data_IF_581537153227
#
_entry.id   IF_581537153227
#
_cell.length_a   1.000
_cell.length_b   1.000
_cell.length_c   1.000
_cell.angle_alpha   90.00
_cell.angle_beta   90.00
_cell.angle_gamma   90.00
#
_symmetry.space_group_name_H-M   'P 1'
#
loop_
_entity.id
_entity.type
_entity.pdbx_description
1 polymer ?
#
# COMPACT_ATOMS: atom_id res chain seq x y z
N UNK A 1 -4.75 31.47 13.68
CA UNK A 1 -4.23 30.36 13.00
C UNK A 1 -3.26 30.49 12.01
N UNK A 2 -1.82 30.40 12.30
CA UNK A 2 -0.86 30.51 11.17
C UNK A 2 -0.85 28.90 10.48
N UNK A 3 -1.22 29.54 9.24
CA UNK A 3 -1.59 28.09 8.05
C UNK A 3 0.05 27.64 8.22
N UNK A 4 -0.12 25.79 7.95
CA UNK A 4 1.98 25.72 7.71
C UNK A 4 2.17 26.27 6.35
N UNK A 5 3.71 26.80 6.26
CA UNK A 5 4.46 27.18 5.56
C UNK A 5 4.68 26.90 4.45
N UNK A 6 3.67 27.06 3.04
CA UNK A 6 3.88 26.54 1.75
C UNK A 6 5.33 25.92 1.38
N UNK A 7 6.10 27.15 1.29
CA UNK A 7 7.47 27.29 1.23
C UNK A 7 8.37 26.15 1.67
N UNK A 8 8.23 26.33 2.99
CA UNK A 8 9.01 25.35 4.00
C UNK A 8 8.93 24.16 3.87
N UNK A 9 7.24 23.47 3.51
CA UNK A 9 6.92 22.26 3.08
C UNK A 9 7.38 21.96 2.26
N UNK A 10 7.17 22.83 0.84
CA UNK A 10 7.77 22.83 -0.45
C UNK A 10 9.18 21.88 -0.51
N UNK A 11 9.89 22.48 0.13
CA UNK A 11 11.62 22.68 0.15
C UNK A 11 11.92 21.31 1.02
N UNK A 12 10.80 21.26 2.28
CA UNK A 12 11.11 19.73 2.64
C UNK A 12 11.17 18.40 1.51
N UNK A 13 9.65 18.65 1.24
CA UNK A 13 9.14 17.75 0.31
C UNK A 13 10.61 17.26 -1.31
N UNK A 14 11.12 18.58 -1.34
CA UNK A 14 11.88 18.37 -2.60
C UNK A 14 13.14 17.54 -2.02
N UNK A 15 13.42 17.59 -0.82
CA UNK A 15 14.57 16.84 -0.31
C UNK A 15 14.79 15.83 -0.37
N UNK A 16 13.32 15.16 0.44
CA UNK A 16 13.02 14.12 0.24
C UNK A 16 12.63 13.19 -1.02
N UNK A 17 12.15 13.85 -2.07
CA UNK A 17 11.77 13.69 -4.00
C UNK A 17 13.33 13.30 -4.06
N UNK A 18 14.25 14.17 -3.95
CA UNK A 18 15.44 14.09 -4.89
C UNK A 18 16.21 12.72 -4.08
N UNK A 19 16.37 12.37 -3.02
CA UNK A 19 16.80 11.46 -2.29
C UNK A 19 15.57 10.43 -3.02
N UNK A 20 15.68 10.01 -4.22
CA UNK A 20 15.56 8.77 -5.13
C UNK A 20 15.51 7.83 -3.55
N UNK A 21 14.16 6.69 -3.62
CA UNK A 21 14.00 5.74 -2.91
C UNK A 21 13.21 4.73 -3.25
N UNK A 22 13.98 3.90 -4.66
CA UNK A 22 13.26 2.83 -5.31
C UNK A 22 13.44 1.41 -3.85
N UNK A 23 12.27 0.56 -3.74
CA UNK A 23 11.98 0.38 -2.46
C UNK A 23 13.16 -1.43 -2.82
N UNK A 24 13.59 -1.37 -3.17
CA UNK A 24 14.69 -2.96 -4.03
C UNK A 24 16.42 -2.36 -3.56
N UNK A 25 16.37 -0.89 -3.40
CA UNK A 25 17.53 -0.50 -3.69
C UNK A 25 18.00 0.31 -1.82
N UNK A 26 18.61 -0.97 -0.65
CA UNK A 26 18.81 -0.71 0.35
C UNK A 26 19.27 1.05 0.94
N UNK A 27 20.53 1.20 -0.22
CA UNK A 27 21.63 2.41 -0.25
C UNK A 27 20.43 3.62 -0.30
N UNK A 28 19.77 3.56 -1.26
CA UNK A 28 19.27 4.81 -1.67
C UNK A 28 18.27 4.71 -0.06
N UNK A 29 17.38 4.13 -0.12
CA UNK A 29 15.84 3.77 1.09
C UNK A 29 16.79 4.45 1.96
N UNK A 30 18.05 3.71 2.64
CA UNK A 30 18.52 4.46 4.03
C UNK A 30 19.10 5.57 4.04
N UNK A 31 19.36 6.43 2.31
CA UNK A 31 19.93 7.98 2.31
C UNK A 31 18.22 8.86 2.67
N UNK A 32 17.26 8.11 1.55
CA UNK A 32 16.13 8.62 1.77
C UNK A 32 15.71 8.55 3.48
N UNK A 33 15.65 7.49 4.40
CA UNK A 33 15.79 7.51 5.50
C UNK A 33 16.30 8.68 6.69
N UNK A 34 17.85 8.83 6.46
CA UNK A 34 17.66 10.13 6.73
C UNK A 34 17.85 11.31 6.67
N UNK A 35 16.86 11.81 5.30
CA UNK A 35 16.08 12.78 5.15
C UNK A 35 15.13 13.13 6.14
N UNK A 36 14.57 11.71 6.25
CA UNK A 36 12.78 11.51 6.93
C UNK A 36 13.43 11.97 8.66
N UNK A 37 14.37 11.11 9.21
CA UNK A 37 14.88 11.38 10.61
C UNK A 37 15.34 13.01 10.48
N UNK A 38 16.24 13.59 9.67
CA UNK A 38 16.27 14.76 10.19
C UNK A 38 15.41 15.64 10.04
N UNK A 39 14.42 15.70 8.82
CA UNK A 39 12.59 16.59 8.94
C UNK A 39 12.23 16.37 9.99
N UNK A 40 12.07 15.23 10.72
CA UNK A 40 11.27 14.97 12.18
C UNK A 40 12.64 15.93 13.13
N UNK A 41 13.65 15.74 13.44
CA UNK A 41 14.42 16.08 14.12
C UNK A 41 14.57 17.87 14.37
N UNK A 42 14.47 17.96 13.08
CA UNK A 42 14.22 19.80 12.98
C UNK A 42 13.04 20.30 13.11
N UNK A 43 11.83 19.33 13.03
CA UNK A 43 10.64 20.11 12.75
C UNK A 43 9.87 19.55 14.82
N UNK A 44 10.30 18.66 15.04
CA UNK A 44 10.31 18.27 16.27
C UNK A 44 10.73 18.04 17.73
N UNK A 45 12.24 18.17 17.08
CA UNK A 45 13.28 18.06 18.43
C UNK A 45 13.43 16.62 18.49
N UNK A 46 12.65 15.73 17.79
CA UNK A 46 13.33 14.11 18.43
C UNK A 46 13.44 13.73 17.41
N UNK A 47 14.54 12.68 17.65
CA UNK A 47 15.55 11.86 17.16
C UNK A 47 14.70 10.54 16.45
N UNK A 48 15.16 10.22 15.24
CA UNK A 48 14.41 8.91 14.88
C UNK A 48 15.07 7.53 15.74
N UNK A 49 14.23 6.41 16.16
CA UNK A 49 15.05 5.15 16.46
C UNK A 49 14.76 4.27 14.44
N UNK A 50 16.16 3.80 14.50
CA UNK A 50 15.73 3.11 13.45
C UNK A 50 16.12 1.51 13.59
N UNK A 51 14.95 0.92 12.72
CA UNK A 51 15.47 -0.68 12.65
C UNK A 51 15.77 -0.84 11.70
N UNK A 52 17.16 -1.36 11.83
CA UNK A 52 18.14 -1.70 10.63
C UNK A 52 17.48 -2.71 9.99
N UNK A 53 17.09 -3.07 8.66
CA UNK A 53 17.66 -4.11 8.04
C UNK A 53 18.51 -4.67 6.81
N UNK A 54 19.09 -5.82 7.08
CA UNK A 54 19.77 -6.21 6.31
C UNK A 54 20.19 -6.13 4.88
N UNK A 55 19.03 -6.34 4.21
CA UNK A 55 18.71 -6.75 2.57
C UNK A 55 17.86 -5.41 2.38
N UNK A 56 17.23 -4.78 2.90
CA UNK A 56 16.23 -3.66 2.43
C UNK A 56 16.18 -2.63 3.23
N UNK A 57 15.97 -1.54 2.78
CA UNK A 57 15.99 0.01 3.67
C UNK A 57 15.67 -0.33 4.98
N UNK A 58 16.56 0.92 6.14
CA UNK A 58 15.79 0.37 7.17
C UNK A 58 14.56 1.22 7.50
N UNK A 59 13.97 0.68 8.70
CA UNK A 59 12.35 1.56 8.87
C UNK A 59 12.51 2.51 9.84
N UNK A 60 12.21 3.26 10.01
CA UNK A 60 11.80 4.65 11.07
C UNK A 60 11.07 4.67 12.46
N UNK A 61 11.41 5.24 12.93
CA UNK A 61 10.17 5.60 14.05
C UNK A 61 10.11 6.62 15.29
N UNK A 62 9.38 7.60 15.33
CA UNK A 62 9.82 8.27 15.71
C UNK A 62 8.52 8.43 17.07
N UNK A 63 9.03 9.18 18.43
CA UNK A 63 8.37 8.76 19.35
C UNK A 63 8.04 10.27 19.97
N UNK A 64 6.87 11.05 19.93
CA UNK A 64 6.79 11.83 20.82
C UNK A 64 5.87 11.97 21.67
N UNK A 65 6.23 12.72 23.38
CA UNK A 65 5.35 12.29 24.05
C UNK A 65 5.53 10.85 25.07
N UNK A 66 5.19 11.14 26.09
CA UNK A 66 5.10 9.40 27.13
C UNK A 66 3.66 9.47 27.58
N UNK A 67 3.90 8.03 27.54
CA UNK A 67 2.33 7.32 27.50
C UNK A 67 2.31 6.03 27.13
N UNK A 68 0.78 5.50 27.46
CA UNK A 68 0.20 4.43 26.87
C UNK A 68 -0.38 4.39 25.44
N UNK A 69 -1.44 3.69 24.94
CA UNK A 69 -2.25 4.06 23.93
C UNK A 69 -1.62 4.94 22.62
N UNK A 70 -0.57 4.90 22.01
CA UNK A 70 -0.25 6.41 21.22
C UNK A 70 -0.97 6.35 19.86
N UNK A 71 -1.38 7.32 19.07
CA UNK A 71 -1.43 7.68 18.14
C UNK A 71 -0.82 6.76 17.42
N UNK A 72 -0.83 6.25 15.91
CA UNK A 72 0.54 5.99 15.33
C UNK A 72 -0.05 6.65 13.68
N UNK A 73 0.93 6.92 13.41
CA UNK A 73 1.07 7.90 11.88
C UNK A 73 1.27 7.14 10.81
N UNK A 74 1.12 6.64 10.08
CA UNK A 74 1.66 5.20 9.45
C UNK A 74 2.15 6.05 7.89
N UNK A 75 3.95 6.27 7.67
CA UNK A 75 3.63 6.11 6.39
C UNK A 75 4.86 5.42 5.67
N UNK A 76 5.23 5.33 4.07
CA UNK A 76 6.73 4.93 3.75
C UNK A 76 7.47 6.02 3.09
N UNK A 77 8.58 5.56 2.69
CA UNK A 77 9.25 6.46 1.94
C UNK A 77 10.34 5.68 1.01
N UNK A 78 10.00 4.31 0.83
CA UNK A 78 10.04 4.03 -0.89
C UNK A 78 9.56 4.16 -1.69
N UNK A 79 10.08 3.86 -2.96
CA UNK A 79 9.16 3.96 -3.69
C UNK A 79 8.72 3.12 -5.08
N UNK A 80 8.04 2.81 -6.16
CA UNK A 80 8.25 2.51 -7.35
C UNK A 80 9.13 2.67 -8.32
N UNK A 81 9.29 4.09 -8.22
CA UNK A 81 9.99 4.27 -8.90
C UNK A 81 11.59 4.16 -9.60
N UNK A 82 12.78 3.61 -10.27
CA UNK A 82 13.68 3.40 -10.28
C UNK A 82 14.63 4.54 -10.39
N UNK A 83 15.89 4.59 -9.77
CA UNK A 83 16.97 5.61 -9.73
C UNK A 83 17.06 6.43 -11.12
N UNK A 84 17.48 7.71 -11.59
CA UNK A 84 17.35 8.22 -12.26
C UNK A 84 16.03 8.88 -12.54
N UNK A 85 14.79 8.37 -11.88
CA UNK A 85 13.46 9.27 -12.63
C UNK A 85 13.43 10.55 -12.71
N UNK A 86 14.05 11.11 -12.04
CA UNK A 86 14.24 12.43 -11.87
C UNK A 86 14.22 13.05 -13.02
N UNK A 87 15.12 12.64 -13.80
CA UNK A 87 15.76 12.77 -14.99
C UNK A 87 14.76 13.42 -16.01
N UNK A 88 13.32 12.70 -16.12
CA UNK A 88 12.30 12.81 -16.52
C UNK A 88 10.93 13.29 -15.82
N UNK A 89 11.18 12.88 -14.99
CA UNK A 89 9.91 13.56 -13.82
C UNK A 89 10.66 14.38 -12.79
N UNK A 90 11.34 15.40 -12.81
CA UNK A 90 11.62 16.41 -12.33
C UNK A 90 10.65 17.10 -11.05
N UNK A 91 11.75 17.44 -9.93
CA UNK A 91 10.48 18.30 -8.56
C UNK A 91 9.85 19.75 -9.12
N UNK A 92 9.05 19.66 -9.36
CA UNK A 92 8.51 20.94 -10.18
C UNK A 92 7.40 21.76 -9.10
N UNK A 93 7.41 22.60 -8.57
CA UNK A 93 6.39 23.55 -8.11
C UNK A 93 5.68 24.80 -9.32
N UNK A 94 4.48 24.57 -9.75
CA UNK A 94 3.83 24.88 -11.15
C UNK A 94 2.82 25.15 -10.12
N UNK A 95 1.89 26.60 -10.13
CA UNK A 95 0.98 27.16 -9.67
C UNK A 95 0.60 26.63 -8.26
N UNK A 96 -0.58 25.19 -8.40
CA UNK A 96 -1.13 24.76 -7.27
C UNK A 96 -0.72 23.23 -7.16
N UNK A 97 0.01 23.14 -8.30
CA UNK A 97 1.08 21.76 -8.31
C UNK A 97 2.50 21.18 -7.84
N UNK A 98 2.63 20.03 -7.48
CA UNK A 98 3.71 19.49 -7.31
C UNK A 98 4.10 18.60 -7.89
N UNK A 99 5.16 18.43 -8.53
CA UNK A 99 5.40 17.00 -9.49
C UNK A 99 6.84 16.27 -9.47
N UNK A 100 7.09 15.25 -9.39
CA UNK A 100 8.31 14.59 -9.16
C UNK A 100 7.79 12.91 -8.29
N UNK A 101 8.75 12.03 -8.92
CA UNK A 101 8.91 10.53 -7.71
C UNK A 101 8.52 10.48 -6.51
N UNK A 102 7.42 9.76 -6.48
CA UNK A 102 7.64 9.41 -5.54
C UNK A 102 6.39 11.26 -3.96
N UNK A 103 6.58 12.01 -4.89
CA UNK A 103 5.70 13.35 -4.25
C UNK A 103 4.57 12.62 -4.06
N UNK A 104 3.57 12.65 -4.41
CA UNK A 104 2.09 12.15 -4.37
C UNK A 104 2.08 10.77 -2.91
N UNK A 105 2.51 10.04 -3.57
CA UNK A 105 2.63 8.51 -2.78
C UNK A 105 4.42 8.19 -2.86
N UNK A 106 4.45 8.58 -1.35
CA UNK A 106 3.50 9.32 -0.35
C UNK A 106 4.22 10.06 0.67
N UNK A 107 5.99 10.68 -0.07
CA UNK A 107 6.33 11.95 0.28
C UNK A 107 6.20 12.46 1.26
N UNK A 108 5.05 13.21 0.54
CA UNK A 108 4.04 14.83 1.20
C UNK A 108 3.29 14.02 2.35
N UNK A 109 2.71 12.64 2.40
CA UNK A 109 2.20 12.66 3.80
C UNK A 109 3.32 12.67 5.16
N UNK A 110 4.88 12.23 4.91
CA UNK A 110 5.85 12.18 5.37
C UNK A 110 5.84 13.91 5.96
N UNK A 111 5.85 14.63 5.09
CA UNK A 111 6.04 16.12 5.15
C UNK A 111 5.20 16.49 6.14
N UNK A 112 3.75 16.39 5.66
CA UNK A 112 2.49 16.45 6.21
C UNK A 112 2.33 16.38 7.92
N UNK A 113 3.19 14.85 8.11
CA UNK A 113 3.00 14.43 9.55
C UNK A 113 4.15 15.62 10.34
N UNK A 114 5.59 15.43 9.89
CA UNK A 114 6.62 16.77 10.18
C UNK A 114 5.79 17.80 10.98
N UNK A 115 4.99 18.79 9.54
CA UNK A 115 4.68 19.90 9.71
C UNK A 115 3.19 20.11 11.14
N UNK A 116 2.34 19.14 11.23
CA UNK A 116 1.26 18.63 11.42
C UNK A 116 2.16 18.64 13.11
N UNK A 117 3.22 17.65 13.45
CA UNK A 117 3.75 17.31 14.83
C UNK A 117 4.34 19.10 15.29
N UNK A 118 4.92 19.51 14.57
CA UNK A 118 5.86 21.19 14.80
C UNK A 118 4.50 21.73 15.68
N UNK A 119 3.51 21.55 15.84
CA UNK A 119 2.94 22.79 16.08
C UNK A 119 2.02 22.19 16.80
N UNK A 120 1.64 20.86 16.98
CA UNK A 120 0.39 20.11 17.39
C UNK A 120 0.65 19.94 19.14
N UNK A 121 -0.62 19.64 19.41
CA UNK A 121 -0.44 19.57 21.04
C UNK A 121 -1.70 18.32 22.04
N UNK A 122 -0.68 17.16 21.48
CA UNK A 122 -1.14 15.77 21.35
C UNK A 122 -1.31 15.44 23.27
N UNK A 123 -2.50 14.87 23.33
CA UNK A 123 -3.09 14.53 24.15
C UNK A 123 -2.64 12.95 24.53
N UNK A 124 -2.53 12.55 23.76
CA UNK A 124 -1.40 10.99 24.03
C UNK A 124 -0.36 11.16 23.56
N UNK A 125 0.60 10.01 23.34
CA UNK A 125 1.93 9.94 22.60
C UNK A 125 1.04 9.42 21.29
N UNK A 126 2.21 10.21 20.39
CA UNK A 126 2.62 10.14 19.36
C UNK A 126 3.73 9.42 18.54
N UNK A 127 3.32 7.87 17.69
CA UNK A 127 4.10 7.20 16.92
C UNK A 127 4.12 7.68 15.41
N UNK A 128 5.18 7.88 14.89
CA UNK A 128 5.67 7.97 13.06
C UNK A 128 6.34 6.60 13.08
N UNK A 129 5.72 5.73 12.33
CA UNK A 129 6.30 4.53 11.85
C UNK A 129 6.48 5.65 10.48
N UNK A 130 7.59 4.96 9.53
CA UNK A 130 7.56 5.46 8.12
C UNK A 130 8.69 4.18 7.61
N UNK A 131 7.87 3.56 6.73
CA UNK A 131 8.19 1.94 6.02
C UNK A 131 9.45 2.23 4.98
N UNK A 132 10.18 1.30 4.42
CA UNK A 132 11.21 1.15 3.51
C UNK A 132 10.40 0.07 2.43
N UNK A 133 9.61 -0.45 2.57
CA UNK A 133 8.98 -1.93 1.79
C UNK A 133 7.82 -2.02 1.23
N UNK A 134 7.07 -1.05 1.50
CA UNK A 134 5.29 -0.80 1.38
C UNK A 134 4.78 -0.90 0.21
N UNK A 135 6.00 -0.35 -1.26
CA UNK A 135 5.55 -0.85 -2.60
C UNK A 135 6.01 -2.02 -3.15
N UNK A 136 6.79 -2.98 -2.24
CA UNK A 136 7.13 -4.36 -2.45
C UNK A 136 6.44 -5.73 -1.50
N UNK A 137 4.96 -4.87 -0.53
CA UNK A 137 4.49 -5.50 0.04
C UNK A 137 4.63 -5.55 1.55
N UNK A 138 5.46 -5.04 2.27
CA UNK A 138 6.12 -4.81 3.49
C UNK A 138 6.44 -6.11 4.29
N UNK A 139 7.03 -7.21 3.54
CA UNK A 139 7.62 -8.57 4.15
C UNK A 139 8.13 -8.35 4.99
N UNK A 140 9.38 -6.79 5.02
CA UNK A 140 9.77 -6.74 6.36
C UNK A 140 9.73 -5.70 7.91
N UNK A 141 9.05 -4.98 7.08
CA UNK A 141 7.99 -4.05 7.99
C UNK A 141 6.81 -4.54 8.59
N UNK A 142 6.18 -5.34 8.20
CA UNK A 142 4.41 -6.02 8.93
C UNK A 142 4.77 -5.89 10.15
N UNK A 143 5.90 -7.10 10.67
CA UNK A 143 5.11 -7.48 12.12
C UNK A 143 5.93 -5.98 13.03
N UNK A 144 6.59 -5.38 12.61
CA UNK A 144 6.67 -3.78 13.29
C UNK A 144 5.07 -2.54 13.26
N UNK A 145 5.06 -3.05 12.60
CA UNK A 145 3.50 -2.14 12.02
C UNK A 145 2.45 -3.09 12.62
N UNK A 146 2.33 -4.12 13.13
CA UNK A 146 1.11 -4.47 13.38
C UNK A 146 1.93 -4.70 15.27
N UNK A 147 2.94 -4.89 15.54
CA UNK A 147 3.38 -4.82 17.30
C UNK A 147 3.20 -3.62 17.70
N UNK A 148 3.70 -1.99 16.69
CA UNK A 148 3.56 -0.75 17.05
C UNK A 148 1.41 -0.88 16.94
N UNK A 149 0.41 -0.86 16.01
CA UNK A 149 -0.56 -0.75 16.25
C UNK A 149 -1.54 -1.52 17.21
N UNK A 150 -1.02 -2.66 17.52
CA UNK A 150 -1.69 -3.74 19.04
C UNK A 150 -1.91 -2.37 19.98
N UNK A 151 -0.77 -1.74 20.18
CA UNK A 151 -0.99 -0.44 21.53
C UNK A 151 -1.42 0.65 21.40
N UNK A 152 -1.99 0.51 19.94
CA UNK A 152 -2.14 2.25 19.93
C UNK A 152 -3.65 2.45 19.81
N UNK A 153 -4.53 3.49 20.44
CA UNK A 153 -5.82 3.98 20.44
C UNK A 153 -6.35 4.15 18.95
N UNK A 154 -5.20 4.87 17.94
CA UNK A 154 -5.94 4.90 16.74
C UNK A 154 -4.87 4.79 15.67
N UNK A 155 -4.85 4.68 14.01
CA UNK A 155 -4.29 4.44 13.32
C UNK A 155 -4.34 5.92 11.99
N UNK A 156 -3.49 6.43 12.10
CA UNK A 156 -3.92 7.50 10.91
C UNK A 156 -2.97 7.12 9.63
N UNK A 157 -3.06 6.98 8.60
CA UNK A 157 -2.83 6.33 7.60
C UNK A 157 -2.46 7.78 6.65
N UNK A 158 -1.29 7.98 6.31
CA UNK A 158 -0.99 9.74 5.31
C UNK A 158 -0.46 9.16 4.00
N UNK A 159 -1.25 8.06 3.26
CA UNK A 159 -1.23 7.73 2.08
C UNK A 159 -2.34 8.88 1.38
N UNK A 160 -1.85 8.91 0.37
CA UNK A 160 -2.79 9.88 -0.70
C UNK A 160 -3.99 9.73 -0.66
N UNK A 161 -5.04 10.45 -0.76
CA UNK A 161 -6.36 10.78 -0.91
C UNK A 161 -6.82 10.34 -1.83
N UNK A 162 -8.53 9.61 -2.26
CA UNK A 162 -8.46 9.15 -3.37
C UNK A 162 -8.79 10.22 -3.78
N UNK A 163 -9.43 10.31 -5.56
CA UNK A 163 -9.87 10.59 -6.16
C UNK A 163 -10.73 12.37 -5.71
N UNK A 164 -10.33 13.55 -5.61
CA UNK A 164 -11.39 14.01 -5.11
C UNK A 164 -11.34 14.31 -3.93
N UNK A 165 -10.29 14.28 -3.21
CA UNK A 165 -9.60 13.59 -1.86
C UNK A 165 -10.97 13.35 -0.74
N UNK A 166 -10.96 12.36 -1.02
CA UNK A 166 -12.21 11.56 -0.07
C UNK A 166 -11.15 10.57 0.51
N UNK A 167 -11.24 10.47 1.84
CA UNK A 167 -10.51 9.54 2.86
C UNK A 167 -10.86 8.35 2.48
N UNK A 168 -9.74 6.93 2.92
CA UNK A 168 -10.00 5.81 2.75
C UNK A 168 -10.82 5.03 3.86
N UNK A 169 -11.87 4.91 3.77
CA UNK A 169 -12.27 3.97 4.91
C UNK A 169 -12.64 2.66 4.81
N UNK A 170 -12.27 2.02 3.38
CA UNK A 170 -11.96 0.49 3.28
C UNK A 170 -11.03 0.70 2.27
N UNK A 171 -10.34 -0.85 2.39
CA UNK A 171 -9.27 -1.41 1.20
C UNK A 171 -9.54 -2.32 0.95
N UNK A 172 -9.39 -2.89 -0.58
CA UNK A 172 -9.60 -4.64 -0.62
C UNK A 172 -8.16 -4.97 0.24
N UNK A 173 -8.57 -6.26 0.62
CA UNK A 173 -7.26 -6.81 0.70
C UNK A 173 -6.60 -7.83 -0.42
N UNK A 174 -5.80 -8.55 -0.42
CA UNK A 174 -4.85 -8.60 -1.90
C UNK A 174 -4.76 -10.02 -1.75
N UNK A 175 -4.35 -11.04 -2.53
CA UNK A 175 -3.86 -12.43 -2.51
C UNK A 175 -3.53 -12.40 -4.24
N UNK A 176 -2.09 -13.45 -4.21
CA UNK A 176 -1.31 -13.49 -5.11
C UNK A 176 -0.88 -15.30 -4.84
N UNK A 177 -1.56 -15.46 -6.13
CA UNK A 177 -1.08 -17.02 -6.18
C UNK A 177 -0.36 -17.36 -7.85
N UNK A 178 0.49 -18.49 -7.66
CA UNK A 178 0.85 -18.99 -8.83
C UNK A 178 0.41 -20.71 -9.08
N UNK A 179 -0.49 -20.72 -10.23
CA UNK A 179 -0.36 -22.41 -10.53
C UNK A 179 0.68 -22.70 -11.39
N UNK A 180 1.07 -23.78 -11.36
CA UNK A 180 1.60 -24.72 -12.22
C UNK A 180 1.23 -26.05 -12.28
N UNK A 181 1.51 -26.24 -13.75
CA UNK A 181 0.47 -27.68 -13.86
C UNK A 181 2.02 -28.44 -14.54
N UNK A 182 1.37 -29.55 -14.05
CA UNK A 182 2.41 -30.45 -14.96
C UNK A 182 1.28 -31.21 -15.76
N UNK A 183 2.03 -31.84 -16.72
CA UNK A 183 1.14 -32.68 -17.71
C UNK A 183 2.32 -34.08 -18.32
N UNK A 184 2.13 -33.91 -19.58
CA UNK A 184 3.35 -35.36 -19.99
C UNK A 184 3.70 -34.48 -21.66
N UNK A 185 4.77 -34.51 -22.10
CA UNK A 185 5.20 -34.69 -23.59
C UNK A 185 4.66 -35.45 -24.35
N UNK A 186 4.26 -35.61 -26.03
CA UNK A 186 4.21 -36.56 -26.57
C UNK A 186 4.48 -35.35 -28.29
N UNK A 187 4.47 -36.67 -29.04
CA UNK A 187 4.48 -35.76 -29.76
C UNK A 187 2.93 -35.76 -30.82
N UNK A 188 2.65 -34.55 -31.22
CA UNK A 188 1.38 -34.12 -31.39
C UNK A 188 0.14 -34.90 -32.21
N UNK A 189 1.48 -35.16 -33.31
CA UNK A 189 1.05 -35.91 -34.89
C UNK A 189 1.47 -37.20 -34.93
N UNK A 190 2.03 -37.97 -33.74
CA UNK A 190 2.45 -39.44 -34.01
C UNK A 190 1.69 -40.07 -32.96
N UNK A 191 1.60 -39.82 -31.21
CA UNK A 191 1.59 -40.79 -30.12
C UNK A 191 0.71 -39.25 -29.55
N UNK A 192 -0.13 -38.33 -29.87
CA UNK A 192 -0.76 -37.54 -29.36
C UNK A 192 -1.69 -38.45 -27.74
N UNK A 193 -2.12 -39.28 -27.80
CA UNK A 193 -2.71 -39.89 -26.63
C UNK A 193 -1.96 -40.42 -25.49
N UNK A 194 -0.59 -40.31 -25.87
CA UNK A 194 0.29 -40.72 -24.55
C UNK A 194 0.39 -39.47 -24.01
N UNK A 195 0.36 -37.97 -24.45
CA UNK A 195 0.61 -37.15 -24.06
C UNK A 195 -0.18 -36.37 -22.55
N UNK A 196 -0.06 -35.52 -22.05
CA UNK A 196 -0.98 -34.78 -21.54
C UNK A 196 -1.02 -33.25 -21.27
N UNK A 197 -2.12 -32.56 -21.83
CA UNK A 197 -1.46 -31.11 -22.19
C UNK A 197 -1.72 -30.15 -21.02
N UNK A 198 -0.23 -29.61 -20.44
CA UNK A 198 -0.83 -28.96 -18.89
C UNK A 198 -1.16 -27.47 -20.07
N UNK A 199 -1.07 -26.93 -21.15
CA UNK A 199 -1.95 -26.23 -21.59
C UNK A 199 -3.07 -26.17 -21.36
N UNK A 200 -3.76 -27.36 -21.65
CA UNK A 200 -5.24 -27.80 -21.81
C UNK A 200 -5.57 -27.52 -20.35
N UNK A 201 -5.23 -28.42 -19.23
CA UNK A 201 -5.21 -28.15 -18.01
C UNK A 201 -5.53 -26.72 -17.42
N UNK A 202 -4.58 -25.77 -17.54
CA UNK A 202 -4.46 -25.30 -17.76
C UNK A 202 -5.85 -24.19 -17.92
N UNK A 203 -6.14 -23.97 -18.89
CA UNK A 203 -6.95 -23.25 -19.72
C UNK A 203 -8.43 -23.74 -18.75
N UNK A 204 -8.58 -24.89 -18.63
CA UNK A 204 -9.76 -25.59 -17.29
C UNK A 204 -9.83 -24.56 -16.17
N UNK A 205 -8.51 -24.78 -15.64
CA UNK A 205 -8.43 -23.84 -14.26
C UNK A 205 -8.36 -22.39 -14.67
N UNK A 206 -8.34 -21.94 -15.33
CA UNK A 206 -8.03 -20.16 -15.71
C UNK A 206 -9.46 -20.38 -15.60
N UNK A 207 -10.89 -21.00 -16.10
CA UNK A 207 -12.10 -20.63 -16.39
C UNK A 207 -12.93 -21.44 -14.55
N UNK A 208 -12.27 -22.07 -14.32
CA UNK A 208 -13.03 -22.22 -12.68
C UNK A 208 -12.33 -21.45 -11.76
N UNK A 209 -11.32 -20.67 -11.74
CA UNK A 209 -10.48 -19.34 -11.02
C UNK A 209 -11.86 -18.26 -11.25
N UNK A 210 -11.99 -17.93 -12.71
CA UNK A 210 -12.86 -17.05 -12.94
C UNK A 210 -14.06 -17.26 -12.37
N UNK A 211 -14.71 -18.65 -12.46
CA UNK A 211 -16.03 -18.54 -11.89
C UNK A 211 -16.17 -18.70 -10.30
N UNK A 212 -15.15 -18.15 -9.45
CA UNK A 212 -14.82 -17.93 -7.89
C UNK A 212 -15.40 -16.79 -8.23
N UNK A 213 -14.99 -15.25 -8.99
CA UNK A 213 -15.19 -14.35 -8.92
C UNK A 213 -16.54 -13.25 -8.82
N UNK A 214 -16.70 -12.63 -7.65
CA UNK A 214 -18.04 -12.30 -7.10
C UNK A 214 -17.98 -10.50 -7.03
N UNK A 215 -18.54 -9.97 -8.01
CA UNK A 215 -18.04 -8.71 -8.49
C UNK A 215 -19.49 -8.18 -6.86
N UNK A 216 -20.38 -8.88 -6.60
CA UNK A 216 -21.16 -7.93 -5.50
C UNK A 216 -20.22 -8.37 -4.46
N UNK A 217 -19.40 -9.01 -3.99
CA UNK A 217 -19.53 -9.68 -2.49
C UNK A 217 -17.66 -8.73 -2.28
N UNK A 218 -17.47 -7.71 -3.80
CA UNK A 218 -16.47 -6.75 -4.02
C UNK A 218 -15.25 -7.80 -4.45
N UNK A 219 -15.40 -9.36 -4.98
CA UNK A 219 -14.18 -9.96 -4.99
C UNK A 219 -13.65 -10.56 -6.38
N UNK A 220 -12.60 -10.06 -6.68
CA UNK A 220 -12.67 -10.17 -7.94
C UNK A 220 -11.40 -11.26 -8.47
N UNK A 221 -10.90 -11.97 -9.24
CA UNK A 221 -10.03 -12.67 -10.03
C UNK A 221 -9.63 -12.36 -10.96
N UNK A 222 -7.89 -12.34 -11.33
CA UNK A 222 -7.58 -11.55 -12.42
C UNK A 222 -6.49 -12.64 -12.64
N UNK A 223 -6.22 -13.29 -14.02
CA UNK A 223 -4.95 -14.12 -13.95
C UNK A 223 -4.39 -13.41 -15.22
N UNK A 224 -3.24 -12.78 -14.84
CA UNK A 224 -2.57 -11.53 -15.35
C UNK A 224 -1.37 -11.81 -16.21
N UNK A 225 -0.98 -13.10 -16.07
CA UNK A 225 0.03 -13.94 -16.67
C UNK A 225 -0.12 -15.47 -16.88
N UNK A 226 -0.17 -16.17 -18.32
CA UNK A 226 0.03 -16.99 -18.30
C UNK A 226 1.07 -17.53 -18.99
N UNK A 227 1.78 -18.88 -18.84
CA UNK A 227 2.57 -19.43 -20.33
C UNK A 227 3.09 -21.16 -20.11
N UNK A 228 3.57 -21.67 -21.21
CA UNK A 228 3.60 -22.82 -21.02
C UNK A 228 3.84 -23.09 -22.18
N UNK A 229 4.07 -24.79 -22.26
CA UNK A 229 4.87 -25.34 -24.11
C UNK A 229 6.47 -25.12 -24.07
N UNK A 230 7.01 -25.70 -25.45
CA UNK A 230 8.09 -25.25 -25.62
C UNK A 230 7.72 -25.60 -27.26
N UNK A 231 6.82 -26.19 -28.28
CA UNK A 231 6.85 -26.27 -29.69
C UNK A 231 5.65 -26.62 -30.18
N UNK A 232 4.90 -26.00 -31.16
CA UNK A 232 3.80 -26.17 -31.32
C UNK A 232 3.13 -27.43 -31.64
N UNK A 233 4.40 -28.65 -32.21
CA UNK A 233 3.79 -30.09 -32.71
C UNK A 233 4.64 -30.91 -31.11
N UNK A 234 4.78 -30.09 -30.27
CA UNK A 234 4.49 -31.20 -29.07
C UNK A 234 3.97 -30.93 -27.75
N UNK A 235 2.66 -32.07 -27.20
CA UNK A 235 2.14 -31.71 -26.11
C UNK A 235 2.02 -31.33 -24.89
N UNK A 236 1.90 -30.18 -24.38
CA UNK A 236 2.57 -29.14 -23.31
C UNK A 236 2.91 -30.12 -22.18
N UNK A 237 4.26 -30.31 -21.48
CA UNK A 237 4.22 -30.89 -20.28
C UNK A 237 4.21 -29.82 -19.07
N UNK A 238 4.20 -28.52 -19.77
CA UNK A 238 4.69 -27.64 -18.21
C UNK A 238 3.52 -26.56 -18.54
N UNK A 239 2.85 -25.96 -17.51
CA UNK A 239 2.06 -24.60 -18.17
C UNK A 239 2.05 -23.99 -16.68
N UNK A 240 2.17 -22.52 -16.34
CA UNK A 240 1.92 -21.38 -15.72
C UNK A 240 1.04 -20.39 -15.31
N UNK A 241 0.55 -19.85 -13.89
CA UNK A 241 -0.55 -18.63 -14.54
C UNK A 241 0.33 -18.43 -13.29
N UNK A 242 0.12 -16.49 -13.41
CA UNK A 242 -0.31 -15.56 -12.14
C UNK A 242 -1.42 -15.38 -12.11
N UNK A 243 -2.03 -15.03 -10.49
CA UNK A 243 -3.55 -14.86 -10.03
C UNK A 243 -3.23 -13.89 -9.20
N UNK A 244 -3.65 -12.20 -9.61
CA UNK A 244 -4.10 -11.96 -8.41
C UNK A 244 -5.72 -11.73 -8.38
N UNK A 245 -5.75 -11.85 -6.90
CA UNK A 245 -7.03 -11.96 -6.13
C UNK A 245 -7.19 -10.71 -4.89
N UNK A 246 -8.71 -9.87 -5.45
CA UNK A 246 -9.21 -8.85 -4.22
C UNK A 246 -10.26 -9.40 -3.74
N UNK A 247 -10.44 -9.11 -2.66
CA UNK A 247 -11.55 -9.30 -1.94
C UNK A 247 -11.98 -8.05 -0.74
N UNK A 248 -13.38 -7.64 -0.83
CA UNK A 248 -13.36 -6.84 0.49
C UNK A 248 -14.06 -7.36 1.65
N UNK A 249 -13.63 -8.59 2.42
CA UNK A 249 -14.23 -9.08 3.76
C UNK A 249 -13.40 -9.99 3.71
N UNK A 250 -12.71 -10.15 4.81
CA UNK A 250 -11.52 -11.21 5.49
C UNK A 250 -11.99 -12.91 4.93
N UNK A 251 -14.09 -13.04 5.17
CA UNK A 251 -14.74 -14.12 4.73
C UNK A 251 -14.51 -14.71 3.44
N UNK A 252 -14.46 -13.57 2.89
CA UNK A 252 -13.67 -14.03 1.32
C UNK A 252 -12.67 -14.37 0.59
N UNK A 253 -11.58 -14.09 1.66
CA UNK A 253 -10.69 -14.16 1.55
C UNK A 253 -10.67 -15.88 1.90
N UNK A 254 -11.17 -16.14 2.82
CA UNK A 254 -11.13 -17.39 3.58
C UNK A 254 -12.26 -18.56 2.56
N UNK A 255 -12.85 -18.10 1.56
CA UNK A 255 -13.63 -19.06 1.16
C UNK A 255 -12.56 -18.88 -0.42
N UNK A 256 -12.12 -17.99 -0.93
CA UNK A 256 -11.60 -18.00 -2.29
C UNK A 256 -10.19 -18.19 -1.84
N UNK A 257 -9.20 -17.89 -0.85
CA UNK A 257 -7.92 -18.96 -0.99
C UNK A 257 -8.43 -20.31 -1.11
N UNK A 258 -9.44 -20.67 -0.12
CA UNK A 258 -9.67 -22.13 0.34
C UNK A 258 -9.76 -22.90 -1.19
N UNK A 259 -10.95 -21.93 -1.75
CA UNK A 259 -10.81 -22.44 -2.91
C UNK A 259 -10.18 -23.02 -4.56
N UNK A 260 -9.42 -21.86 -4.41
CA UNK A 260 -7.92 -22.10 -5.25
C UNK A 260 -6.84 -22.81 -4.55
N UNK A 261 -7.13 -23.41 -3.21
CA UNK A 261 -6.29 -24.42 -3.05
C UNK A 261 -6.53 -25.82 -3.05
N UNK A 262 -8.37 -26.10 -3.23
CA UNK A 262 -8.76 -27.35 -3.50
C UNK A 262 -9.06 -27.44 -4.70
N UNK A 263 -8.13 -26.77 -6.06
CA UNK A 263 -8.49 -27.09 -7.30
C UNK A 263 -8.18 -28.46 -7.47
N UNK A 264 -9.09 -28.86 -8.41
CA UNK A 264 -8.62 -30.29 -8.74
C UNK A 264 -8.21 -30.41 -10.50
N UNK A 265 -7.64 -31.32 -10.94
CA UNK A 265 -7.08 -31.32 -12.33
C UNK A 265 -8.39 -31.91 -12.83
N UNK A 266 -8.70 -31.55 -13.81
CA UNK A 266 -9.98 -31.90 -14.98
C UNK A 266 -9.24 -33.33 -16.17
N UNK A 267 -8.18 -33.33 -16.28
CA UNK A 267 -7.05 -33.79 -17.29
C UNK A 267 -6.80 -35.17 -16.50
N UNK A 268 -6.98 -36.29 -16.65
CA UNK A 268 -6.56 -37.83 -15.73
C UNK A 268 -5.22 -37.61 -16.61
N UNK A 269 -4.30 -37.68 -15.39
CA UNK A 269 -2.91 -37.39 -14.99
C UNK A 269 -2.27 -36.60 -14.85
N UNK A 270 -2.84 -35.42 -15.27
CA UNK A 270 -2.10 -33.79 -14.68
C UNK A 270 -1.99 -33.83 -13.59
N UNK A 271 -0.96 -33.42 -12.84
CA UNK A 271 -0.96 -32.38 -11.75
C UNK A 271 -1.01 -30.79 -11.68
N UNK A 272 -1.66 -30.37 -10.63
CA UNK A 272 -1.62 -29.31 -9.94
C UNK A 272 -1.21 -28.79 -8.87
N UNK A 273 0.06 -27.16 -8.84
CA UNK A 273 0.96 -27.23 -7.88
C UNK A 273 0.60 -25.62 -7.74
N UNK A 274 -0.20 -25.18 -6.47
CA UNK A 274 -0.75 -24.07 -6.15
C UNK A 274 0.51 -23.32 -5.11
N UNK A 275 0.93 -22.23 -5.03
CA UNK A 275 1.74 -21.09 -4.52
C UNK A 275 1.31 -20.37 -4.21
N UNK A 276 1.50 -19.43 -2.78
CA UNK A 276 0.84 -17.97 -3.11
C UNK A 276 0.19 -17.74 -1.36
N UNK A 277 -0.63 -17.43 -1.34
CA UNK A 277 -1.57 -17.32 -0.52
C UNK A 277 -1.97 -14.96 0.09
N UNK A 278 -2.50 -14.95 1.52
CA UNK A 278 -3.04 -13.71 1.33
C UNK A 278 -1.54 -12.84 1.79
N UNK A 279 -1.33 -11.94 0.97
CA UNK A 279 -0.31 -10.84 1.28
C UNK A 279 -0.75 -9.89 1.93
N UNK A 280 -1.87 -8.78 1.53
CA UNK A 280 -2.49 -7.97 2.37
C UNK A 280 -4.14 -8.32 2.90
N UNK A 281 -4.27 -8.94 3.84
CA UNK A 281 -5.98 -8.69 4.61
C UNK A 281 -6.66 -7.54 4.13
N UNK A 282 -7.84 -7.36 4.03
CA UNK A 282 -9.16 -6.34 3.57
C UNK A 282 -8.69 -5.50 4.76
N UNK A 283 -9.12 -3.78 4.36
CA UNK A 283 -9.03 -3.25 5.80
C UNK A 283 -10.47 -2.78 5.49
N UNK A 284 -11.61 -3.80 6.37
CA UNK A 284 -13.02 -3.87 6.79
C UNK A 284 -13.10 -2.17 7.16
N UNK A 285 -14.45 -0.92 7.04
CA UNK A 285 -15.02 -0.12 7.74
C UNK A 285 -15.78 -0.30 8.54
N UNK A 286 -15.23 -0.60 9.84
CA UNK A 286 -14.95 -0.97 11.08
C UNK A 286 -15.64 0.40 11.93
N UNK A 287 -16.58 -0.17 12.97
CA UNK A 287 -17.01 0.72 14.07
C UNK A 287 -16.03 2.04 14.12
N UNK A 288 -14.46 1.78 15.12
CA UNK A 288 -13.42 2.23 14.86
C UNK A 288 -13.04 2.99 13.25
N UNK A 289 -13.55 2.76 12.38
CA UNK A 289 -12.93 3.61 11.47
C UNK A 289 -13.99 4.60 11.00
N UNK A 290 -15.35 4.24 11.46
CA UNK A 290 -16.42 4.87 11.39
C UNK A 290 -16.64 6.21 11.96
N UNK A 291 -16.20 6.18 13.57
CA UNK A 291 -15.49 7.16 14.13
C UNK A 291 -14.68 7.90 13.88
N UNK A 292 -13.57 7.35 13.78
CA UNK A 292 -12.46 8.39 12.65
C UNK A 292 -12.99 9.07 11.87
N UNK A 293 -13.46 8.65 10.42
CA UNK A 293 -13.99 9.03 9.48
C UNK A 293 -14.94 10.29 9.88
N UNK A 294 -15.82 9.82 10.42
CA UNK A 294 -16.53 11.42 11.39
C UNK A 294 -15.86 12.74 11.83
N UNK A 295 -14.77 12.23 12.79
CA UNK A 295 -14.07 13.13 13.43
C UNK A 295 -13.08 13.94 12.72
N UNK A 296 -12.77 13.29 11.79
CA UNK A 296 -12.38 14.02 10.24
C UNK A 296 -12.88 14.91 9.56
N UNK A 297 -14.14 14.46 9.23
CA UNK A 297 -15.24 15.06 8.26
C UNK A 297 -15.69 16.17 8.99
N UNK A 298 -16.17 16.53 10.75
CA UNK A 298 -15.89 17.54 11.58
C UNK A 298 -14.70 18.36 11.53
N UNK A 299 -13.95 18.25 11.74
CA UNK A 299 -13.05 18.64 11.92
C UNK A 299 -12.09 19.37 10.48
N UNK A 300 -12.28 18.28 9.61
CA UNK A 300 -12.02 19.34 8.10
C UNK A 300 -13.36 20.62 7.78
N UNK A 301 -14.23 20.33 7.92
CA UNK A 301 -15.53 21.39 8.25
C UNK A 301 -15.01 22.52 9.07
N UNK A 302 -14.12 22.67 10.22
CA UNK A 302 -13.65 23.38 10.60
C UNK A 302 -12.60 24.27 9.76
N UNK A 303 -11.87 23.64 9.22
CA UNK A 303 -10.58 23.71 8.77
C UNK A 303 -10.96 24.99 7.32
N UNK A 304 -12.18 24.19 6.84
CA UNK A 304 -12.78 24.86 5.56
C UNK A 304 -13.11 24.38 4.44
N UNK A 305 -12.95 22.59 4.42
CA UNK A 305 -13.45 21.89 3.37
C UNK A 305 -14.14 20.63 3.80
N UNK A 306 -15.19 20.31 2.51
CA UNK A 306 -15.68 19.34 2.87
C UNK A 306 -14.62 17.90 2.41
N UNK A 307 -15.03 16.93 3.22
CA UNK A 307 -14.71 15.52 3.56
C UNK A 307 -15.53 14.81 3.10
N UNK A 308 -15.41 14.00 1.76
CA UNK A 308 -15.82 12.68 1.85
C UNK A 308 -15.31 11.63 2.06
N UNK A 309 -15.79 10.27 1.95
CA UNK A 309 -14.92 9.13 2.47
C UNK A 309 -15.25 8.01 1.39
N UNK A 310 -14.83 6.94 0.39
CA UNK A 310 -14.53 6.15 -0.16
C UNK A 310 -13.96 4.74 0.29
N UNK A 311 -14.18 3.81 -0.06
CA UNK A 311 -13.38 2.50 -0.46
C UNK A 311 -12.29 2.40 -1.68
N UNK A 312 -11.72 1.59 -2.05
CA UNK A 312 -10.24 1.38 -2.94
C UNK A 312 -10.30 -0.26 -3.03
N UNK A 313 -9.86 -0.14 -4.39
CA UNK A 313 -9.60 -1.20 -4.90
C UNK A 313 -7.73 -1.78 -4.07
N UNK A 314 -6.85 -0.79 -4.00
CA UNK A 314 -5.31 -0.91 -3.73
C UNK A 314 -5.44 -1.35 -2.26
N UNK A 315 -3.81 -1.95 -1.83
CA UNK A 315 -4.13 -2.15 -0.46
C UNK A 315 -3.09 -1.06 -0.20
N UNK A 316 -2.69 -0.47 1.31
CA UNK A 316 -1.41 -0.40 2.12
C UNK A 316 -1.50 -0.67 3.38
N UNK A 317 -0.44 -0.35 4.27
CA UNK A 317 -0.17 -1.01 5.33
C UNK A 317 -0.97 -0.93 6.62
N UNK A 318 -2.27 0.10 5.95
CA UNK A 318 -3.47 0.41 6.81
C UNK A 318 -4.30 -0.95 6.76
N UNK A 319 -4.30 -2.12 5.96
CA UNK A 319 -4.40 -2.97 6.09
C UNK A 319 -4.41 -4.00 7.17
N UNK A 320 -2.96 -4.00 7.74
CA UNK A 320 -2.45 -4.72 8.30
C UNK A 320 -2.99 -4.19 9.66
N UNK A 321 -2.95 -2.95 10.03
CA UNK A 321 -3.47 -2.61 11.45
C UNK A 321 -5.03 -2.59 11.53
N UNK A 322 -6.14 -2.03 10.38
CA UNK A 322 -7.25 -2.79 10.23
C UNK A 322 -7.67 -3.92 10.77
N UNK A 323 -7.01 -5.42 10.06
CA UNK A 323 -7.22 -6.69 10.16
C UNK A 323 -6.58 -7.39 11.81
N UNK A 324 -5.93 -6.45 12.27
CA UNK A 324 -5.51 -6.22 13.57
C UNK A 324 -6.61 -5.85 14.88
N UNK A 325 -7.88 -5.32 14.41
CA UNK A 325 -9.18 -4.94 14.86
C UNK A 325 -8.54 -3.36 15.30
N UNK A 326 -7.40 -2.51 15.01
CA UNK A 326 -7.36 -1.19 15.60
C UNK A 326 -8.46 -0.45 14.80
N UNK A 327 -8.53 0.57 15.53
CA UNK A 327 -9.13 1.82 14.64
C UNK A 327 -8.12 2.19 13.40
N UNK A 328 -8.69 2.47 12.07
CA UNK A 328 -7.91 2.30 11.33
C UNK A 328 -8.26 3.86 10.17
N UNK A 329 -7.79 4.78 10.20
CA UNK A 329 -8.02 5.72 8.69
C UNK A 329 -6.64 6.19 7.91
N UNK A 330 -7.58 5.74 6.85
CA UNK A 330 -6.58 5.81 5.27
C UNK A 330 -6.82 6.88 4.39
N UNK A 331 -5.67 7.67 3.77
CA UNK A 331 -5.46 8.26 2.65
C UNK A 331 -5.91 9.67 3.16
N UNK A 332 -5.42 10.07 4.43
CA UNK A 332 -5.31 11.25 4.70
C UNK A 332 -4.23 12.19 4.26
N UNK A 333 -3.21 11.76 3.46
CA UNK A 333 -2.39 12.89 2.95
C UNK A 333 -2.80 13.38 1.47
N UNK A 334 -2.46 14.38 0.90
CA UNK A 334 -2.80 15.14 0.06
C UNK A 334 -3.96 14.62 -1.21
N UNK A 335 -4.32 15.01 -1.93
CA UNK A 335 -5.56 15.27 -3.12
C UNK A 335 -4.39 15.45 -4.55
N UNK A 336 -4.60 14.79 -5.25
CA UNK A 336 -3.49 14.91 -6.23
C UNK A 336 -3.93 13.48 -7.94
N UNK A 337 -2.86 13.06 -8.00
CA UNK A 337 -3.24 12.09 -9.22
C UNK A 337 -1.69 11.49 -9.73
N UNK A 338 -1.93 10.72 -10.35
CA UNK A 338 -0.60 10.07 -11.36
C UNK A 338 0.32 9.39 -10.24
N UNK A 339 0.02 8.57 -9.11
CA UNK A 339 0.47 7.85 -8.39
C UNK A 339 1.07 6.57 -9.26
N UNK A 340 2.18 5.77 -9.28
CA UNK A 340 3.33 5.19 -10.20
C UNK A 340 3.06 5.31 -11.65
N UNK A 341 2.64 6.81 -11.90
CA UNK A 341 2.74 7.22 -13.26
C UNK A 341 3.50 8.79 -13.64
N UNK A 342 3.79 8.87 -14.99
CA UNK A 342 5.09 10.00 -15.18
C UNK A 342 3.62 11.54 -15.13
N UNK A 343 2.90 11.09 -14.96
CA UNK A 343 2.01 12.43 -14.06
C UNK A 343 1.74 12.17 -12.84
N UNK A 344 2.21 12.12 -12.03
CA UNK A 344 2.53 12.18 -10.50
C UNK A 344 2.37 13.42 -10.00
N UNK A 345 1.16 13.64 -9.53
CA UNK A 345 1.90 14.78 -8.76
C UNK A 345 0.29 15.25 -7.27
N UNK A 346 0.86 16.21 -6.98
CA UNK A 346 -0.48 16.31 -5.59
C UNK A 346 -0.86 18.12 -5.80
N UNK A 347 -2.03 18.32 -5.06
CA UNK A 347 -2.11 20.01 -5.09
C UNK A 347 -2.16 20.43 -3.62
N UNK A 348 -0.89 21.05 -3.77
CA UNK A 348 -0.75 22.37 -2.57
C UNK A 348 -2.04 22.40 -1.61
N UNK A 349 -2.88 23.22 -2.08
CA UNK A 349 -3.95 23.50 -1.41
C UNK A 349 -4.66 22.92 -0.80
N UNK A 350 -5.15 21.33 -1.40
CA UNK A 350 -4.68 20.22 -0.15
C UNK A 350 -4.52 19.89 0.57
N UNK A 351 -3.04 19.66 0.50
CA UNK A 351 -1.70 19.42 1.33
C UNK A 351 -1.57 20.18 2.23
N UNK A 352 -1.97 21.35 2.29
CA UNK A 352 -1.92 22.30 3.27
C UNK A 352 -2.99 22.60 4.39
N UNK A 353 -3.98 22.07 3.58
CA UNK A 353 -5.82 22.16 4.30
C UNK A 353 -5.16 20.77 5.30
N UNK A 354 -4.96 19.48 4.45
CA UNK A 354 -5.17 18.31 4.87
C UNK A 354 -3.57 18.11 6.18
N UNK A 355 -2.32 18.95 5.99
CA UNK A 355 -1.99 19.08 7.34
C UNK A 355 -2.46 19.76 8.35
N UNK A 356 -3.14 20.54 8.30
CA UNK A 356 -4.46 21.73 9.46
C UNK A 356 -5.24 20.14 10.40
N UNK A 357 -5.66 19.70 9.17
CA UNK A 357 -6.32 18.37 9.70
C UNK A 357 -5.63 17.30 10.29
N UNK A 358 -4.75 16.94 10.10
CA UNK A 358 -3.88 15.86 10.83
C UNK A 358 -3.09 16.60 12.09
N UNK A 359 -3.36 18.17 12.43
CA UNK A 359 -3.01 18.38 13.63
C UNK A 359 -4.11 18.51 14.30
N UNK A 360 -5.27 18.33 13.89
CA UNK A 360 -6.56 18.68 14.76
C UNK A 360 -6.51 17.57 15.09
N UNK A 361 -6.81 16.23 14.70
CA UNK A 361 -7.14 14.92 14.72
C UNK A 361 -6.15 14.72 15.45
N UNK A 362 -4.62 14.40 15.61
CA UNK A 362 -3.96 14.00 16.87
C UNK A 362 -4.07 14.95 18.09
N UNK A 363 -4.88 16.13 17.99
CA UNK A 363 -5.25 16.94 19.44
C UNK A 363 -6.73 16.18 19.86
N UNK A 364 -7.20 15.65 19.15
CA UNK A 364 -8.62 15.33 19.22
C UNK A 364 -8.73 14.10 19.84
N UNK A 365 -7.79 13.08 19.08
CA UNK A 365 -7.38 11.79 19.70
C UNK A 365 -6.68 11.60 21.39
#
# INVERSE_FOLDING_TARGET
MQRPDRTAMAAALERLVVAESPSLDKGRCDACADQVAELFRQRTGVAAIRHRRPDRGDHLEIRIGEGVEPIVLLCHHDTVWPEGTLARLPFRLDGDRVTGPGSYDMKAGIVEAAFALESAKPKRPVVVLSTSDEEIGSASSRALIEETARKAAAVLVLEPAASGGAIKTARKGIADFILEVDGRAAHAGVEPEKGISAIEELAHQVLALRALSDPASGTTINVGVVGGGTRANVVAAHARAEIDVRFARATEAERVVRAINDLQPKLAGARLHVSGGVDRPPMERSAGTIRLAQLAQRLAGEVGFALSETSTGGGSDGNFTAAIGVATLDGLGPDGGGAHADSEHLLIQSWLDRTELLRRLIEAL
#
